data_IF_631581172093
#
_entry.id   IF_631581172093
#
_cell.length_a   1.000
_cell.length_b   1.000
_cell.length_c   1.000
_cell.angle_alpha   90.00
_cell.angle_beta   90.00
_cell.angle_gamma   90.00
#
_symmetry.space_group_name_H-M   'P 1'
#
loop_
_entity.id
_entity.type
_entity.pdbx_description
1 polymer ?
#
# COMPACT_ATOMS: atom_id res chain seq x y z
N UNK A 1 0.73 -37.57 -1.03
CA UNK A 1 0.81 -37.73 -2.37
C UNK A 1 0.80 -36.15 -3.22
N UNK A 2 0.97 -35.52 -2.59
CA UNK A 2 1.66 -34.09 -3.29
C UNK A 2 1.81 -34.00 -4.76
N UNK A 3 0.70 -33.77 -5.46
CA UNK A 3 0.81 -33.72 -7.00
C UNK A 3 1.57 -32.48 -7.51
N UNK A 4 2.94 -33.14 -8.05
CA UNK A 4 4.05 -32.10 -8.54
C UNK A 4 3.55 -30.82 -9.38
N UNK A 5 2.23 -30.17 -9.06
CA UNK A 5 1.48 -29.52 -10.36
C UNK A 5 2.22 -28.11 -10.09
N UNK A 6 3.00 -27.48 -9.00
CA UNK A 6 3.47 -26.04 -8.71
C UNK A 6 4.75 -26.29 -9.09
N UNK A 7 5.75 -27.65 -9.33
CA UNK A 7 6.51 -27.63 -10.02
C UNK A 7 6.42 -27.51 -11.63
N UNK A 8 5.02 -28.07 -12.00
CA UNK A 8 4.86 -27.73 -13.42
C UNK A 8 4.42 -26.79 -14.24
N UNK A 9 4.10 -25.73 -13.04
CA UNK A 9 3.43 -24.67 -13.53
C UNK A 9 5.07 -23.48 -13.40
N UNK A 10 5.88 -23.38 -12.31
CA UNK A 10 6.63 -22.59 -12.42
C UNK A 10 7.99 -23.70 -11.18
N UNK A 11 9.27 -23.82 -11.72
CA UNK A 11 10.18 -24.45 -10.93
C UNK A 11 10.67 -23.60 -9.67
N UNK A 12 10.79 -22.54 -9.68
CA UNK A 12 10.46 -21.89 -8.26
C UNK A 12 9.76 -22.08 -7.61
N UNK A 13 8.75 -22.57 -7.69
CA UNK A 13 7.15 -22.56 -6.92
C UNK A 13 7.85 -23.88 -6.48
N UNK A 14 7.68 -23.90 -5.26
CA UNK A 14 7.60 -24.76 -4.15
C UNK A 14 7.36 -24.74 -3.12
N UNK A 15 5.88 -25.64 -3.23
CA UNK A 15 5.00 -26.03 -1.71
C UNK A 15 6.11 -25.95 -0.40
N UNK A 16 6.47 -25.14 0.37
CA UNK A 16 7.00 -25.10 1.47
C UNK A 16 6.40 -24.52 3.05
N UNK A 17 6.63 -25.29 4.20
CA UNK A 17 5.74 -24.77 5.32
C UNK A 17 5.86 -23.59 5.45
N UNK A 18 6.76 -22.65 4.83
CA UNK A 18 6.44 -21.22 4.69
C UNK A 18 4.88 -20.72 3.85
N UNK A 19 4.74 -20.71 2.97
CA UNK A 19 4.02 -20.90 2.19
C UNK A 19 2.76 -21.51 2.83
N UNK A 20 2.59 -22.58 3.33
CA UNK A 20 0.96 -23.35 4.09
C UNK A 20 0.93 -22.43 5.39
N UNK A 21 1.97 -21.72 5.78
CA UNK A 21 1.67 -21.14 6.98
C UNK A 21 0.79 -19.64 6.53
N UNK A 22 1.58 -19.31 5.94
CA UNK A 22 0.87 -17.64 4.92
C UNK A 22 -0.08 -18.09 3.81
N UNK A 23 -0.74 -19.34 3.95
CA UNK A 23 -2.10 -19.57 3.31
C UNK A 23 -2.77 -19.86 4.41
N UNK A 24 -2.55 -20.60 5.16
CA UNK A 24 -3.51 -20.39 6.74
C UNK A 24 -3.31 -18.97 7.46
N UNK A 25 -3.06 -17.89 7.51
CA UNK A 25 -2.92 -16.50 7.78
C UNK A 25 -3.66 -15.61 6.95
N UNK A 26 -3.74 -16.00 5.67
CA UNK A 26 -4.29 -15.37 4.85
C UNK A 26 -6.32 -15.63 5.07
N UNK A 27 -6.23 -17.20 5.53
CA UNK A 27 -7.85 -17.73 5.03
C UNK A 27 -7.94 -16.71 6.84
N UNK A 28 -7.32 -16.93 7.94
CA UNK A 28 -7.81 -16.55 9.11
C UNK A 28 -8.14 -15.07 9.01
N UNK A 29 -7.14 -14.20 8.14
CA UNK A 29 -7.64 -12.55 7.62
C UNK A 29 -8.82 -12.51 7.47
N UNK A 30 -9.40 -13.53 6.25
CA UNK A 30 -10.33 -13.24 5.19
C UNK A 30 -11.81 -13.96 6.13
N UNK A 31 -11.70 -14.37 6.85
CA UNK A 31 -12.46 -15.56 7.74
C UNK A 31 -14.25 -14.12 7.95
N UNK A 32 -15.56 -14.32 7.65
CA UNK A 32 -16.21 -15.94 7.07
C UNK A 32 -15.64 -15.83 5.89
N UNK A 33 -15.08 -15.02 5.12
CA UNK A 33 -14.96 -15.14 3.00
C UNK A 33 -13.59 -16.07 3.29
N UNK A 34 -13.43 -15.98 1.81
CA UNK A 34 -12.42 -16.99 1.24
C UNK A 34 -11.88 -15.77 0.50
N UNK A 35 -10.07 -15.92 1.10
CA UNK A 35 -9.14 -14.98 0.70
C UNK A 35 -9.27 -14.93 -1.18
N UNK A 36 -9.05 -13.68 -1.79
CA UNK A 36 -9.35 -13.11 -2.99
C UNK A 36 -8.13 -14.23 -4.13
N UNK A 37 -8.17 -15.00 -4.72
CA UNK A 37 -7.39 -15.54 -5.62
C UNK A 37 -6.01 -15.01 -5.98
N UNK A 38 -6.27 -13.16 -6.18
CA UNK A 38 -4.93 -12.75 -6.28
C UNK A 38 -3.86 -12.81 -5.11
N UNK A 39 -4.52 -12.89 -3.87
CA UNK A 39 -4.32 -13.67 -2.37
C UNK A 39 -2.85 -14.27 -2.57
N UNK A 40 -3.58 -15.32 -3.12
CA UNK A 40 -2.54 -16.29 -3.41
C UNK A 40 -2.02 -16.65 -3.93
N UNK A 41 -2.36 -16.13 -5.26
CA UNK A 41 -1.36 -15.86 -6.45
C UNK A 41 0.04 -14.97 -6.22
N UNK A 42 -0.11 -14.33 -5.11
CA UNK A 42 1.00 -12.99 -4.61
C UNK A 42 1.69 -13.47 -3.90
N UNK A 43 1.15 -14.24 -2.30
CA UNK A 43 1.73 -15.09 -1.84
C UNK A 43 2.53 -16.38 -2.11
N UNK A 44 2.46 -16.64 -3.47
CA UNK A 44 3.01 -17.92 -4.68
C UNK A 44 3.75 -17.41 -5.07
N UNK A 45 3.70 -16.19 -5.69
CA UNK A 45 4.86 -15.40 -6.42
C UNK A 45 5.73 -14.26 -5.06
N UNK A 46 5.49 -14.28 -4.26
CA UNK A 46 6.47 -13.94 -3.09
C UNK A 46 7.72 -14.22 -3.23
N UNK A 47 8.13 -15.39 -3.60
CA UNK A 47 9.62 -16.12 -3.33
C UNK A 47 9.94 -15.57 -4.50
N UNK A 48 9.58 -15.12 -5.77
CA UNK A 48 10.25 -14.91 -7.26
C UNK A 48 10.76 -13.51 -7.55
N UNK A 49 11.27 -13.76 -8.96
CA UNK A 49 12.19 -12.47 -9.17
C UNK A 49 11.26 -11.97 -9.69
N UNK A 50 11.97 -10.36 -10.22
CA UNK A 50 11.02 -10.03 -11.38
C UNK A 50 10.36 -10.43 -12.76
N UNK A 51 11.60 -10.85 -13.20
CA UNK A 51 11.61 -11.46 -14.26
C UNK A 51 10.83 -12.78 -14.39
N UNK A 52 10.48 -13.92 -13.18
CA UNK A 52 10.10 -15.25 -12.62
C UNK A 52 9.02 -14.61 -12.87
N UNK A 53 8.11 -13.40 -11.92
CA UNK A 53 7.08 -13.43 -11.87
C UNK A 53 6.41 -12.35 -13.12
N UNK A 54 7.31 -11.77 -14.25
CA UNK A 54 6.78 -11.67 -15.48
C UNK A 54 6.50 -12.81 -15.90
N UNK A 55 7.65 -14.12 -16.08
CA UNK A 55 7.05 -15.21 -16.60
C UNK A 55 5.71 -15.98 -16.41
N UNK A 56 5.40 -15.97 -15.19
CA UNK A 56 4.86 -16.75 -14.42
C UNK A 56 3.24 -16.31 -14.56
N UNK A 57 2.99 -14.63 -15.01
CA UNK A 57 1.53 -13.60 -15.60
C UNK A 57 1.77 -14.21 -16.92
N UNK A 58 2.43 -14.00 -17.78
CA UNK A 58 2.94 -14.76 -19.41
C UNK A 58 1.92 -16.35 -19.51
N UNK A 59 2.71 -17.01 -18.64
CA UNK A 59 2.27 -18.31 -19.39
C UNK A 59 1.05 -18.65 -18.35
N UNK A 60 0.56 -18.07 -17.38
CA UNK A 60 -0.71 -18.27 -16.52
C UNK A 60 -1.75 -17.12 -17.30
N UNK A 61 -1.60 -16.42 -18.28
CA UNK A 61 -2.40 -15.68 -19.10
C UNK A 61 -3.10 -14.38 -17.94
N UNK A 62 -2.43 -14.12 -16.59
CA UNK A 62 -3.35 -13.37 -15.83
C UNK A 62 -3.70 -12.34 -16.08
N UNK A 63 -5.27 -12.33 -15.95
CA UNK A 63 -6.27 -10.53 -16.01
C UNK A 63 -5.27 -9.41 -15.62
N UNK A 64 -5.47 -8.27 -16.11
CA UNK A 64 -4.11 -7.39 -15.90
C UNK A 64 -4.50 -7.21 -14.50
N UNK A 65 -5.63 -6.71 -13.52
CA UNK A 65 -5.64 -6.25 -12.49
C UNK A 65 -4.88 -7.56 -11.16
N UNK A 66 -4.75 -8.93 -11.79
CA UNK A 66 -3.81 -9.97 -10.63
C UNK A 66 -2.68 -9.65 -11.27
N UNK A 67 -2.04 -9.57 -12.63
CA UNK A 67 -0.92 -8.95 -13.02
C UNK A 67 -0.01 -7.66 -12.56
N UNK A 68 -1.08 -6.86 -12.10
CA UNK A 68 -0.59 -5.32 -11.37
C UNK A 68 -0.52 -5.84 -10.14
N UNK A 69 -1.36 -6.79 -9.46
CA UNK A 69 -0.76 -7.51 -8.10
C UNK A 69 0.15 -7.71 -7.41
N UNK A 70 0.69 -8.93 -8.66
CA UNK A 70 1.83 -9.49 -9.04
C UNK A 70 2.85 -8.92 -9.15
N UNK A 71 3.28 -7.52 -9.79
CA UNK A 71 3.84 -6.21 -9.83
C UNK A 71 4.21 -5.64 -8.45
N UNK A 72 3.19 -4.99 -7.97
CA UNK A 72 2.81 -4.14 -7.05
C UNK A 72 3.65 -5.22 -5.74
N UNK A 73 3.24 -6.12 -5.44
CA UNK A 73 4.06 -7.12 -4.34
C UNK A 73 5.26 -7.32 -4.22
N UNK A 74 5.93 -7.48 -5.64
CA UNK A 74 7.61 -7.09 -5.92
C UNK A 74 8.30 -5.88 -6.01
N UNK A 75 7.22 -4.88 -6.38
CA UNK A 75 8.24 -3.21 -5.81
C UNK A 75 7.99 -2.57 -4.78
N UNK A 76 6.91 -3.71 -3.50
CA UNK A 76 6.85 -3.62 -2.28
C UNK A 76 7.75 -3.88 -1.22
N UNK A 77 8.21 -4.95 -1.77
CA UNK A 77 9.47 -5.87 -0.84
C UNK A 77 11.14 -5.26 -1.07
N UNK A 78 11.72 -4.22 -2.03
CA UNK A 78 12.83 -3.42 -1.91
C UNK A 78 12.28 -2.52 -1.08
N UNK A 79 10.93 -1.63 -0.52
CA UNK A 79 10.59 -0.57 0.14
C UNK A 79 10.48 -1.21 1.81
N UNK A 80 10.50 -2.82 2.10
CA UNK A 80 10.40 -2.94 3.57
C UNK A 80 11.79 -2.88 4.45
N UNK A 81 12.91 -2.19 3.35
CA UNK A 81 13.59 -2.01 4.46
C UNK A 81 13.03 -0.30 4.75
N UNK A 82 12.99 0.24 3.93
CA UNK A 82 12.32 1.69 4.83
C UNK A 82 11.28 1.46 5.38
N UNK A 83 10.32 1.11 5.01
CA UNK A 83 8.79 0.59 6.34
C UNK A 83 9.45 -0.11 7.27
N UNK A 84 10.52 -1.02 7.17
CA UNK A 84 11.33 -1.26 8.65
C UNK A 84 11.63 0.09 9.90
N UNK A 85 11.78 1.20 9.22
CA UNK A 85 12.36 2.20 9.83
C UNK A 85 11.39 2.57 11.02
N UNK A 86 11.56 3.05 12.40
CA UNK A 86 11.01 2.99 13.42
C UNK A 86 9.98 4.26 13.22
N UNK A 87 10.99 5.91 12.94
CA UNK A 87 10.83 6.83 12.51
C UNK A 87 10.72 7.42 11.72
N UNK A 88 9.87 6.20 10.45
CA UNK A 88 8.84 6.53 9.53
C UNK A 88 7.69 7.69 9.85
N UNK A 89 7.86 8.95 8.81
CA UNK A 89 6.26 9.79 9.53
C UNK A 89 4.92 8.67 8.56
N UNK A 90 3.90 9.05 9.31
CA UNK A 90 2.59 8.18 8.75
C UNK A 90 2.28 8.82 7.44
N UNK A 91 2.78 10.09 6.78
CA UNK A 91 3.10 10.48 6.00
C UNK A 91 3.79 9.99 4.56
N UNK A 92 4.91 9.87 5.28
CA UNK A 92 5.70 8.68 4.08
C UNK A 92 5.41 7.41 4.10
N UNK A 93 4.76 6.63 4.91
CA UNK A 93 4.36 5.22 4.76
C UNK A 93 2.95 5.53 3.75
N UNK A 94 2.29 6.35 3.82
CA UNK A 94 1.14 7.01 3.10
C UNK A 94 1.63 6.97 1.99
N UNK A 95 2.62 7.90 1.55
CA UNK A 95 3.48 8.09 -0.01
C UNK A 95 3.83 6.96 -0.25
N UNK A 96 4.90 6.27 0.21
CA UNK A 96 5.45 4.95 -0.22
C UNK A 96 4.30 4.00 -1.20
N UNK A 97 3.00 3.66 -0.23
CA UNK A 97 2.46 2.66 -0.46
C UNK A 97 1.21 3.14 -1.49
N UNK A 98 0.75 4.31 -1.36
CA UNK A 98 -0.69 4.78 -2.31
C UNK A 98 -0.73 3.86 -3.37
N UNK A 99 -0.05 4.31 -4.23
CA UNK A 99 0.19 3.79 -5.94
C UNK A 99 0.29 2.48 -5.94
N UNK A 100 0.19 1.20 -4.78
CA UNK A 100 -0.12 -0.16 -5.24
C UNK A 100 -1.63 -0.75 -4.85
N UNK A 101 -1.56 -1.93 -5.12
CA UNK A 101 -2.59 -2.50 -5.06
C UNK A 101 -2.66 -3.04 -3.11
N UNK A 102 -4.23 -2.61 -3.20
CA UNK A 102 -4.46 -3.16 -1.73
C UNK A 102 -4.24 -4.45 -1.40
N UNK A 103 -4.38 -5.66 -2.38
CA UNK A 103 -3.79 -6.63 -1.77
C UNK A 103 -2.37 -6.94 -2.03
N UNK A 104 -1.75 -6.37 -2.51
CA UNK A 104 -0.24 -6.50 -2.64
C UNK A 104 0.32 -5.62 -1.27
N UNK A 105 -0.33 -5.12 -1.13
CA UNK A 105 -0.07 -4.34 0.30
C UNK A 105 -0.25 -5.46 1.57
N UNK A 106 -1.37 -6.17 1.32
CA UNK A 106 -1.80 -7.30 2.71
C UNK A 106 -0.63 -8.55 2.54
N UNK A 107 -0.54 -8.89 1.43
CA UNK A 107 0.66 -9.65 0.60
C UNK A 107 1.68 -9.02 1.54
N UNK A 108 2.52 -8.08 1.55
CA UNK A 108 3.86 -7.89 2.26
C UNK A 108 3.31 -8.09 3.62
N UNK A 109 2.67 -7.19 4.11
CA UNK A 109 2.22 -7.63 5.56
C UNK A 109 2.21 -9.27 6.14
N UNK A 110 1.84 -9.69 5.17
CA UNK A 110 2.09 -11.50 5.61
C UNK A 110 2.80 -11.86 5.60
N UNK A 111 3.61 -11.59 4.35
CA UNK A 111 5.14 -11.99 3.91
C UNK A 111 6.06 -11.69 5.03
N UNK A 112 5.98 -10.20 5.23
CA UNK A 112 7.24 -9.61 5.97
C UNK A 112 7.78 -10.30 6.89
N UNK A 113 9.18 -10.70 7.40
CA UNK A 113 9.54 -10.82 9.03
C UNK A 113 9.63 -9.88 9.75
N UNK A 114 10.45 -8.25 9.07
CA UNK A 114 10.04 -7.03 10.10
C UNK A 114 8.80 -7.18 10.74
N UNK A 115 8.90 -6.80 12.08
CA UNK A 115 7.32 -6.25 12.68
C UNK A 115 7.44 -5.11 12.82
N UNK A 116 8.11 -3.99 12.26
CA UNK A 116 8.27 -2.65 11.96
C UNK A 116 7.41 -2.48 10.66
N UNK A 117 7.85 -2.94 10.24
CA UNK A 117 7.49 -2.78 8.07
C UNK A 117 6.27 -3.38 8.42
N UNK A 118 5.51 -4.43 9.19
CA UNK A 118 4.26 -4.97 9.18
C UNK A 118 3.26 -4.36 9.64
N UNK A 119 4.03 -3.35 10.75
CA UNK A 119 2.92 -2.52 11.75
C UNK A 119 2.78 -1.45 10.83
N UNK A 120 3.56 -0.67 9.96
CA UNK A 120 3.48 0.14 8.98
C UNK A 120 2.49 -0.29 7.92
N UNK A 121 2.98 -1.28 7.33
CA UNK A 121 1.67 -1.97 6.33
C UNK A 121 0.06 -1.48 7.20
N UNK A 122 0.25 -2.29 8.01
CA UNK A 122 -1.78 -2.73 8.57
C UNK A 122 -1.47 -1.21 9.06
N UNK A 123 -0.68 -0.29 9.45
CA UNK A 123 -1.05 1.09 9.39
C UNK A 123 -1.65 1.91 8.64
N UNK A 124 -1.17 1.64 7.48
CA UNK A 124 -1.75 2.06 6.31
C UNK A 124 -3.01 1.44 5.86
N UNK A 125 -3.03 0.29 5.93
CA UNK A 125 -4.28 -0.65 5.14
C UNK A 125 -5.14 -0.26 6.29
N UNK A 126 -5.66 0.24 7.63
CA UNK A 126 -6.30 0.25 8.57
C UNK A 126 -6.87 1.63 8.52
N UNK A 127 -5.94 2.64 8.63
CA UNK A 127 -5.80 4.12 8.73
C UNK A 127 -5.62 4.84 7.74
N UNK A 128 -4.27 5.20 7.28
CA UNK A 128 -3.64 6.48 6.62
C UNK A 128 -4.75 6.85 5.11
N UNK A 129 -4.95 5.27 4.49
CA UNK A 129 -5.82 5.14 2.96
C UNK A 129 -6.90 5.60 3.27
N UNK A 130 -7.67 5.86 4.68
CA UNK A 130 -8.69 6.55 5.07
C UNK A 130 -8.94 8.08 5.09
N UNK A 131 -7.54 8.42 5.54
CA UNK A 131 -7.52 10.05 5.61
C UNK A 131 -7.70 10.79 4.83
N UNK A 132 -8.51 11.97 4.47
CA UNK A 132 -8.49 12.67 3.80
C UNK A 132 -8.74 14.32 4.38
N UNK A 133 -8.44 15.90 3.99
CA UNK A 133 -8.75 16.71 4.35
C UNK A 133 -9.81 17.08 4.24
N UNK A 134 -10.34 17.65 5.44
CA UNK A 134 -12.12 18.18 5.65
C UNK A 134 -12.13 19.64 4.48
N UNK A 135 -11.09 20.45 4.41
CA UNK A 135 -11.03 21.24 2.99
C UNK A 135 -10.48 20.65 1.79
N UNK A 136 -11.81 20.87 0.88
CA UNK A 136 -11.56 20.68 -0.67
C UNK A 136 -11.09 21.83 -1.51
N UNK A 137 -10.80 21.80 -2.47
CA UNK A 137 -10.41 22.79 -3.48
C UNK A 137 -11.34 24.06 -3.31
N UNK A 138 -12.73 23.62 -3.35
CA UNK A 138 -13.66 24.70 -3.26
C UNK A 138 -13.71 25.50 -1.83
N UNK A 139 -13.26 24.96 -1.02
CA UNK A 139 -13.11 25.73 0.51
C UNK A 139 -12.27 26.36 0.39
N UNK A 140 -10.66 26.06 -0.78
CA UNK A 140 -9.79 26.56 -0.35
C UNK A 140 -10.07 28.25 -1.57
N UNK A 141 -10.70 27.81 -2.61
CA UNK A 141 -10.98 29.09 -3.43
C UNK A 141 -12.27 30.10 -2.87
N UNK A 142 -13.24 29.51 -1.57
CA UNK A 142 -13.54 30.62 -0.86
C UNK A 142 -12.67 31.44 -0.12
N UNK A 143 -11.63 30.76 0.35
CA UNK A 143 -10.39 31.34 1.25
C UNK A 143 -9.89 32.04 0.57
N UNK A 144 -9.77 32.37 -0.72
CA UNK A 144 -9.15 33.34 -1.77
C UNK A 144 -7.95 33.34 -2.47
N UNK A 145 -7.90 31.74 -2.58
CA UNK A 145 -6.89 31.33 -3.18
C UNK A 145 -7.42 31.12 -4.57
N UNK A 146 -6.59 31.37 -5.81
CA UNK A 146 -7.30 31.27 -7.29
C UNK A 146 -7.20 30.14 -8.06
N UNK A 147 -8.16 29.55 -8.56
CA UNK A 147 -7.89 28.60 -9.22
C UNK A 147 -6.33 28.00 -9.87
N UNK A 148 -6.17 26.68 -9.77
CA UNK A 148 -4.56 26.57 -10.37
C UNK A 148 -3.78 25.77 -9.37
N UNK A 149 -2.62 25.40 -10.22
CA UNK A 149 -1.75 24.35 -9.36
C UNK A 149 -0.99 24.32 -7.61
N UNK A 150 -1.17 25.84 -7.23
CA UNK A 150 -1.18 26.00 -5.69
C UNK A 150 -2.19 25.19 -5.03
N UNK A 151 -3.67 25.15 -5.71
CA UNK A 151 -4.85 24.48 -5.09
C UNK A 151 -4.49 22.83 -4.54
N UNK A 152 -3.73 21.98 -5.53
CA UNK A 152 -2.83 20.84 -5.57
C UNK A 152 -2.02 20.70 -4.35
N UNK A 153 -0.75 21.78 -3.88
CA UNK A 153 0.20 21.63 -3.59
C UNK A 153 -0.18 22.34 -2.18
N UNK A 154 -1.35 23.14 -2.09
CA UNK A 154 -2.14 23.67 -0.81
C UNK A 154 -3.28 21.82 -0.13
N UNK A 155 -3.43 21.17 -1.26
CA UNK A 155 -4.36 19.62 -0.47
C UNK A 155 -3.61 19.07 -0.22
N UNK A 156 -2.30 18.83 -1.06
CA UNK A 156 -1.30 17.91 -0.59
C UNK A 156 -0.48 18.28 0.81
N UNK A 157 -0.19 19.40 1.30
CA UNK A 157 0.38 20.10 2.29
C UNK A 157 -0.61 19.51 3.56
N UNK A 158 -2.03 20.13 3.29
CA UNK A 158 -3.09 19.31 4.13
C UNK A 158 -3.52 17.81 4.52
N UNK A 159 -3.14 16.94 3.22
CA UNK A 159 -3.25 15.63 3.43
C UNK A 159 -2.39 15.26 4.11
N UNK A 160 -0.98 15.91 4.44
CA UNK A 160 0.18 15.27 5.23
C UNK A 160 0.03 15.37 6.51
N UNK A 161 -0.16 17.36 6.51
CA UNK A 161 -0.53 17.32 8.11
C UNK A 161 -1.74 16.69 9.05
N UNK A 162 -3.11 16.00 7.58
CA UNK A 162 -3.68 15.18 8.52
C UNK A 162 -2.51 13.44 8.92
N UNK A 163 -2.13 13.56 7.71
CA UNK A 163 -1.62 11.77 8.03
C UNK A 163 -0.63 12.09 8.99
N UNK A 164 0.15 12.95 9.21
CA UNK A 164 1.26 13.42 10.52
C UNK A 164 0.52 13.70 12.04
N UNK A 165 -0.82 13.74 11.69
CA UNK A 165 -1.34 14.40 13.28
C UNK A 165 -1.54 15.67 13.25
N UNK A 166 -0.97 16.88 12.37
CA UNK A 166 -0.53 18.18 12.76
C UNK A 166 -2.11 18.81 12.54
N UNK A 167 -2.74 18.24 11.61
CA UNK A 167 -3.86 19.05 11.44
C UNK A 167 -5.14 18.13 11.73
N UNK A 168 -5.81 18.03 12.94
CA UNK A 168 -7.43 16.60 13.29
C UNK A 168 -8.46 17.61 12.73
N UNK A 169 -8.43 18.46 12.84
CA UNK A 169 -9.69 19.24 12.95
C UNK A 169 -9.69 20.16 11.36
N UNK A 170 -11.06 20.96 11.08
CA UNK A 170 -11.00 21.68 10.23
C UNK A 170 -10.29 22.87 10.50
N UNK A 171 -10.42 23.78 11.78
CA UNK A 171 -9.67 24.84 12.07
C UNK A 171 -8.34 24.71 12.36
N UNK A 172 -7.70 23.43 12.13
CA UNK A 172 -5.85 23.14 12.46
C UNK A 172 -6.25 23.35 10.72
N UNK A 173 -6.90 22.98 10.15
CA UNK A 173 -6.40 22.66 8.47
C UNK A 173 -6.09 24.32 8.10
N UNK A 174 -7.33 25.12 8.55
CA UNK A 174 -7.25 26.88 8.11
C UNK A 174 -6.05 27.26 8.39
N UNK A 175 -5.78 27.26 9.35
CA UNK A 175 -4.69 27.54 10.29
C UNK A 175 -3.35 27.52 9.54
N UNK A 176 -3.20 26.29 9.04
CA UNK A 176 -2.09 25.61 7.77
C UNK A 176 -2.71 26.69 6.83
N UNK A 177 -3.53 26.97 5.78
CA UNK A 177 -3.71 27.54 4.41
C UNK A 177 -3.64 28.77 4.77
N UNK A 178 -3.68 29.91 6.03
CA UNK A 178 -3.28 31.37 6.41
C UNK A 178 -2.00 31.04 6.63
N UNK A 179 -0.78 30.35 6.98
CA UNK A 179 0.46 30.33 7.33
C UNK A 179 1.31 29.77 5.93
N UNK A 180 0.52 29.27 5.18
CA UNK A 180 0.94 29.33 3.45
C UNK A 180 0.63 30.18 3.04
N UNK A 181 -0.23 31.31 3.03
CA UNK A 181 -0.47 32.32 2.22
C UNK A 181 0.23 33.93 2.69
N UNK A 182 0.44 33.37 3.92
CA UNK A 182 1.85 34.44 4.57
C UNK A 182 3.04 34.07 4.06
N UNK A 183 3.37 32.72 3.65
CA UNK A 183 4.64 32.68 3.23
C UNK A 183 5.03 32.31 1.49
N UNK A 184 3.74 32.76 1.17
CA UNK A 184 3.94 32.90 -0.51
C UNK A 184 3.23 34.10 -1.27
N UNK A 185 3.43 35.30 -0.34
CA UNK A 185 2.77 36.88 -0.35
C UNK A 185 4.04 37.45 -1.05
#
# INVERSE_FOLDING_TARGET
>A
EELNALYTLHPALKSNDWLTEKFEQARQLSFPNFPPVGLYLALLSYPLTNEESEQLILRLRLPKSLAQTLRDTISIKPKLKSLANPELTPSSVYYLLQSHSQLAIITNSLACDSPVARQNLNLFLNRLRYVKPTLNGDNLVRMGIAPGPQIKEILNLLHEARLDGKATNKRGEEELVKGWLARNR
#
